data_IF_100260197661
#
_entry.id   IF_100260197661
#
_cell.length_a   1.000
_cell.length_b   1.000
_cell.length_c   1.000
_cell.angle_alpha   90.00
_cell.angle_beta   90.00
_cell.angle_gamma   90.00
#
_symmetry.space_group_name_H-M   'P 1'
#
loop_
_entity.id
_entity.type
_entity.pdbx_description
1 polymer ?
#
# COMPACT_ATOMS: atom_id res chain seq x y z
N UNK A 1 -1.19 -45.97 -38.13
CA UNK A 1 0.08 -44.79 -37.28
C UNK A 1 -0.01 -43.72 -37.75
N UNK A 2 -1.14 -43.01 -38.23
CA UNK A 2 -1.65 -41.65 -39.01
C UNK A 2 -2.62 -41.06 -37.58
N UNK A 3 -3.43 -42.26 -37.61
CA UNK A 3 -4.30 -41.83 -36.71
C UNK A 3 -4.09 -41.47 -35.11
N UNK A 4 -3.24 -42.22 -34.26
CA UNK A 4 -2.04 -42.62 -33.54
C UNK A 4 -1.29 -41.05 -33.01
N UNK A 5 -0.47 -40.58 -34.15
CA UNK A 5 0.09 -39.53 -34.03
C UNK A 5 -1.26 -38.27 -33.96
N UNK A 6 -2.16 -38.17 -34.69
CA UNK A 6 -3.39 -36.93 -34.34
C UNK A 6 -4.30 -36.95 -33.03
N UNK A 7 -3.95 -38.00 -32.44
CA UNK A 7 -4.89 -37.93 -30.87
C UNK A 7 -3.52 -37.58 -29.92
N UNK A 8 -2.19 -38.19 -30.22
CA UNK A 8 -1.33 -37.58 -29.11
C UNK A 8 -1.18 -35.97 -29.48
N UNK A 9 -1.75 -35.47 -30.76
CA UNK A 9 -1.22 -33.85 -30.70
C UNK A 9 -2.31 -33.51 -30.86
N UNK A 10 -3.83 -33.71 -30.63
CA UNK A 10 -5.25 -33.23 -29.92
C UNK A 10 -4.84 -33.25 -28.25
N UNK A 11 -4.35 -33.94 -27.59
CA UNK A 11 -4.34 -34.18 -26.57
C UNK A 11 -3.00 -33.41 -25.48
N UNK A 12 -2.12 -32.97 -26.26
CA UNK A 12 -0.97 -31.88 -26.01
C UNK A 12 -1.73 -30.62 -26.05
N UNK A 13 -2.78 -29.99 -26.50
CA UNK A 13 -3.28 -28.72 -26.79
C UNK A 13 -3.93 -28.59 -25.72
N UNK A 14 -4.59 -29.77 -25.12
CA UNK A 14 -5.58 -29.25 -23.67
C UNK A 14 -4.64 -29.22 -22.53
N UNK A 15 -3.60 -29.11 -22.43
CA UNK A 15 -2.78 -28.55 -21.18
C UNK A 15 -2.32 -27.56 -21.27
N UNK A 16 -2.34 -26.75 -22.27
CA UNK A 16 -1.84 -25.67 -22.75
C UNK A 16 -2.58 -24.19 -21.56
N UNK A 17 -3.71 -24.39 -21.52
CA UNK A 17 -4.91 -23.66 -20.88
C UNK A 17 -4.41 -23.02 -19.22
N UNK A 18 -3.20 -22.93 -19.18
CA UNK A 18 -3.06 -23.02 -17.40
C UNK A 18 -2.45 -21.70 -17.14
N UNK A 19 -2.49 -20.13 -17.64
CA UNK A 19 -2.44 -18.94 -16.93
C UNK A 19 -3.87 -18.32 -16.50
N UNK A 20 -4.84 -18.71 -16.05
CA UNK A 20 -5.31 -17.87 -15.74
C UNK A 20 -5.21 -17.03 -14.77
N UNK A 21 -4.53 -15.88 -14.72
CA UNK A 21 -4.68 -14.81 -13.59
C UNK A 21 -6.13 -15.15 -12.57
N UNK A 22 -5.78 -15.30 -12.08
CA UNK A 22 -6.87 -15.26 -10.90
C UNK A 22 -7.85 -13.99 -11.23
N UNK A 23 -8.78 -13.90 -11.49
CA UNK A 23 -9.54 -12.71 -11.67
C UNK A 23 -10.07 -11.96 -10.13
N UNK A 24 -9.76 -10.38 -10.31
CA UNK A 24 -9.56 -9.43 -9.83
C UNK A 24 -11.01 -9.57 -8.76
N UNK A 25 -10.91 -10.21 -7.45
CA UNK A 25 -12.29 -9.99 -6.72
C UNK A 25 -12.86 -8.65 -6.59
N UNK A 26 -14.18 -8.84 -7.15
CA UNK A 26 -15.07 -7.92 -6.45
C UNK A 26 -15.12 -7.29 -5.43
N UNK A 27 -14.37 -6.01 -4.93
CA UNK A 27 -15.23 -5.42 -3.74
C UNK A 27 -16.15 -6.35 -2.91
N UNK A 28 -16.11 -6.88 -2.00
CA UNK A 28 -16.80 -7.55 -0.85
C UNK A 28 -18.06 -6.51 -0.04
N UNK A 29 -19.08 -6.53 -1.00
CA UNK A 29 -20.08 -5.55 -0.56
C UNK A 29 -20.50 -6.10 0.59
N UNK A 30 -20.57 -7.63 0.53
CA UNK A 30 -21.22 -7.72 1.76
C UNK A 30 -20.38 -7.83 3.02
N UNK A 31 -18.88 -7.44 2.85
CA UNK A 31 -18.23 -7.08 4.04
C UNK A 31 -18.64 -5.34 3.99
N UNK A 32 -19.29 -4.67 3.37
CA UNK A 32 -19.28 -2.93 3.68
C UNK A 32 -20.56 -2.66 4.37
N UNK A 33 -20.55 -1.90 5.11
CA UNK A 33 -21.69 -1.80 6.51
C UNK A 33 -21.77 -0.06 6.11
N UNK A 34 -21.87 0.96 5.36
CA UNK A 34 -22.33 1.76 5.22
C UNK A 34 -23.48 2.08 6.31
N UNK A 35 -24.31 1.01 6.79
CA UNK A 35 -25.39 1.96 7.14
C UNK A 35 -25.09 2.05 8.91
N UNK A 36 -24.30 1.12 9.61
CA UNK A 36 -23.36 1.48 10.55
C UNK A 36 -22.37 2.67 10.86
N UNK A 37 -22.41 3.13 10.02
CA UNK A 37 -21.34 5.16 10.11
C UNK A 37 -22.34 5.88 9.65
N UNK A 38 -21.68 7.04 10.22
CA UNK A 38 -22.46 8.51 9.48
C UNK A 38 -21.41 8.49 9.08
N UNK A 39 -21.56 9.77 7.75
CA UNK A 39 -20.97 10.38 6.82
C UNK A 39 -19.50 10.83 7.37
N UNK A 40 -18.60 10.93 6.29
CA UNK A 40 -17.59 10.85 6.71
C UNK A 40 -17.47 12.55 7.06
N UNK A 41 -16.40 12.81 8.24
CA UNK A 41 -16.12 14.63 8.16
C UNK A 41 -15.00 15.23 7.35
N UNK A 42 -14.54 14.55 6.37
CA UNK A 42 -13.80 15.21 5.35
C UNK A 42 -13.97 14.78 4.21
N UNK A 43 -14.61 15.20 2.85
CA UNK A 43 -14.62 14.39 1.76
C UNK A 43 -13.41 13.77 1.39
N UNK A 44 -13.66 12.14 0.66
CA UNK A 44 -12.19 11.25 0.41
C UNK A 44 -12.03 11.03 -0.79
N UNK A 45 -11.37 12.23 -1.22
CA UNK A 45 -10.78 12.04 -2.80
C UNK A 45 -9.55 10.57 -3.14
N UNK A 46 -9.69 9.57 -3.71
CA UNK A 46 -8.04 9.01 -3.73
C UNK A 46 -7.01 9.97 -4.60
N UNK A 47 -7.59 10.41 -5.36
CA UNK A 47 -6.83 10.67 -6.47
C UNK A 47 -6.18 11.89 -6.25
N UNK A 48 -6.53 12.97 -4.99
CA UNK A 48 -5.33 13.81 -4.41
C UNK A 48 -4.38 13.31 -3.39
N UNK A 49 -4.11 11.91 -3.56
CA UNK A 49 -3.02 11.25 -2.98
C UNK A 49 -1.63 11.76 -3.22
N UNK A 50 -1.80 11.46 -4.62
CA UNK A 50 -0.78 11.85 -5.97
C UNK A 50 -0.44 12.87 -6.72
N UNK A 51 -1.91 13.89 -6.61
CA UNK A 51 -1.93 14.63 -7.31
C UNK A 51 -1.05 16.29 -7.36
N UNK A 52 -0.40 16.86 -8.71
CA UNK A 52 0.46 17.77 -8.24
C UNK A 52 -0.47 18.95 -7.87
N UNK A 53 -0.13 19.48 -7.08
CA UNK A 53 -0.46 21.22 -6.48
C UNK A 53 -0.17 22.43 -7.42
N UNK A 54 -0.38 23.50 -7.51
CA UNK A 54 -0.38 23.97 -8.26
C UNK A 54 1.08 24.77 -7.63
N UNK A 55 1.60 25.07 -6.52
CA UNK A 55 2.84 25.44 -5.98
C UNK A 55 3.89 23.92 -6.50
N UNK A 56 3.61 23.07 -6.72
CA UNK A 56 4.42 21.92 -6.59
C UNK A 56 4.74 21.81 -8.39
N UNK A 57 3.74 22.50 -9.17
CA UNK A 57 4.21 22.44 -10.51
C UNK A 57 4.42 23.30 -11.05
N UNK A 58 4.67 25.15 -10.18
CA UNK A 58 5.67 25.94 -9.67
C UNK A 58 7.18 25.45 -9.92
N UNK A 59 7.02 25.09 -8.79
CA UNK A 59 8.54 24.15 -8.17
C UNK A 59 8.96 23.15 -9.12
N UNK A 60 8.14 22.28 -9.64
CA UNK A 60 8.62 21.65 -11.42
C UNK A 60 9.36 22.29 -12.35
N UNK A 61 8.53 23.40 -12.92
CA UNK A 61 9.00 24.49 -13.66
C UNK A 61 10.28 24.88 -13.67
N UNK A 62 10.28 25.81 -12.26
CA UNK A 62 11.30 26.76 -11.84
C UNK A 62 12.76 25.86 -11.84
N UNK A 63 12.30 24.58 -11.25
CA UNK A 63 13.73 23.74 -10.30
C UNK A 63 14.22 22.67 -11.07
N UNK A 64 13.36 21.79 -11.39
CA UNK A 64 13.00 20.62 -11.80
C UNK A 64 13.22 20.23 -13.27
N UNK A 65 12.88 20.82 -14.01
CA UNK A 65 12.62 20.96 -15.60
C UNK A 65 13.72 21.28 -16.26
N UNK A 66 14.38 21.88 -15.72
CA UNK A 66 15.92 22.33 -16.38
C UNK A 66 17.25 21.67 -15.73
N UNK A 67 16.90 20.41 -15.83
CA UNK A 67 18.07 19.00 -15.61
C UNK A 67 19.70 19.65 -16.11
N UNK A 68 20.49 19.96 -15.57
CA UNK A 68 21.46 20.25 -16.19
C UNK A 68 22.36 19.19 -17.12
N UNK A 69 22.94 19.68 -18.37
CA UNK A 69 23.57 18.49 -19.33
C UNK A 69 24.11 18.16 -18.20
N UNK A 70 24.28 16.47 -18.71
CA UNK A 70 25.26 15.37 -18.43
C UNK A 70 24.84 14.71 -16.78
N UNK A 71 24.00 15.60 -16.38
CA UNK A 71 23.53 15.64 -14.85
C UNK A 71 22.25 13.99 -14.85
N UNK A 72 22.51 13.01 -13.81
CA UNK A 72 21.86 12.04 -14.06
C UNK A 72 20.36 12.86 -13.19
N UNK A 73 18.96 12.69 -14.10
CA UNK A 73 17.50 13.02 -13.79
C UNK A 73 17.31 12.35 -12.39
N UNK A 74 17.31 11.22 -12.09
CA UNK A 74 17.07 11.23 -10.93
C UNK A 74 17.88 11.58 -9.82
N UNK A 75 18.87 11.58 -10.03
CA UNK A 75 20.06 12.28 -8.69
C UNK A 75 19.78 13.70 -8.61
N UNK A 76 19.30 14.31 -10.01
CA UNK A 76 19.09 15.60 -9.99
C UNK A 76 17.43 15.95 -8.97
N UNK A 77 16.82 15.21 -9.07
CA UNK A 77 15.32 15.21 -8.03
C UNK A 77 15.65 15.26 -6.86
N UNK A 78 16.38 13.82 -6.27
CA UNK A 78 16.83 13.78 -5.40
C UNK A 78 17.50 14.45 -5.03
N UNK A 79 18.25 15.27 -5.25
CA UNK A 79 19.20 16.41 -4.57
C UNK A 79 18.08 17.36 -4.48
N UNK A 80 17.43 17.99 -5.28
CA UNK A 80 16.40 19.12 -5.28
C UNK A 80 15.50 19.06 -3.98
N UNK A 81 15.06 17.79 -3.68
CA UNK A 81 14.06 17.51 -2.69
C UNK A 81 14.50 17.10 -1.54
N UNK A 82 16.21 17.37 -1.16
CA UNK A 82 16.46 16.36 0.16
C UNK A 82 17.65 17.39 0.85
N UNK A 83 17.97 17.99 -0.30
CA UNK A 83 19.44 19.43 0.11
C UNK A 83 18.99 20.10 0.99
N UNK A 84 19.30 20.87 2.36
CA UNK A 84 19.08 21.90 3.20
C UNK A 84 18.83 23.31 2.18
N UNK A 85 19.47 23.66 1.13
CA UNK A 85 19.36 25.12 0.12
C UNK A 85 18.19 25.12 -0.40
N UNK A 86 17.47 23.82 -0.37
CA UNK A 86 16.14 23.56 -1.26
C UNK A 86 15.01 23.16 -0.35
N UNK A 87 13.57 21.93 -0.53
CA UNK A 87 12.91 21.33 0.05
C UNK A 87 12.89 21.28 1.67
N UNK A 88 13.96 20.93 1.92
CA UNK A 88 14.19 20.11 3.01
C UNK A 88 13.02 19.77 3.88
N UNK A 89 13.30 17.93 3.54
CA UNK A 89 11.68 17.41 3.93
C UNK A 89 12.26 16.79 5.55
N UNK A 90 11.47 16.98 6.45
CA UNK A 90 11.31 16.14 8.13
C UNK A 90 10.71 14.71 7.43
N UNK A 91 10.98 13.57 8.58
CA UNK A 91 10.06 13.27 8.67
C UNK A 91 9.22 12.75 10.09
N UNK A 92 7.67 12.67 9.10
CA UNK A 92 6.85 12.93 10.44
C UNK A 92 5.86 11.83 10.09
N UNK A 93 5.94 10.50 11.18
CA UNK A 93 5.08 9.99 11.43
C UNK A 93 3.65 9.42 11.71
N UNK A 94 3.58 10.76 12.39
CA UNK A 94 1.93 11.47 12.95
C UNK A 94 0.88 11.11 12.08
N UNK A 95 1.06 11.88 10.55
CA UNK A 95 -0.21 12.03 9.95
C UNK A 95 0.28 11.37 8.26
N UNK A 96 -0.27 10.41 7.77
CA UNK A 96 0.15 10.23 6.21
C UNK A 96 -0.75 11.44 5.23
N UNK A 97 0.45 12.04 4.75
CA UNK A 97 -0.38 13.66 4.09
C UNK A 97 -0.19 13.01 2.59
N UNK A 98 -1.23 13.65 1.93
CA UNK A 98 -1.35 13.84 0.27
C UNK A 98 0.30 14.05 -0.16
N UNK A 99 0.60 13.91 -1.58
CA UNK A 99 1.92 14.75 -2.20
C UNK A 99 1.87 16.03 -1.95
N UNK A 100 1.00 16.73 -2.18
CA UNK A 100 0.75 17.97 -1.72
C UNK A 100 1.14 18.77 -0.55
N UNK A 101 0.40 18.11 0.72
CA UNK A 101 0.45 18.46 1.47
C UNK A 101 2.00 18.04 2.81
N UNK A 102 2.89 17.21 1.89
CA UNK A 102 3.60 16.47 2.18
C UNK A 102 5.05 17.51 1.60
N UNK A 103 4.66 18.03 0.38
CA UNK A 103 5.31 19.14 -0.16
C UNK A 103 5.44 20.46 0.66
N UNK A 104 4.25 21.14 1.08
CA UNK A 104 3.63 22.60 1.16
C UNK A 104 4.42 22.07 3.03
N UNK A 105 3.95 21.08 3.71
CA UNK A 105 4.71 20.96 4.94
C UNK A 105 5.83 20.93 5.50
N UNK A 106 6.10 20.17 4.42
CA UNK A 106 8.09 19.76 3.88
C UNK A 106 8.25 18.67 5.29
N UNK A 107 7.56 17.99 5.33
CA UNK A 107 7.28 16.84 6.10
C UNK A 107 6.29 16.06 5.52
N UNK A 108 6.64 14.34 6.23
CA UNK A 108 5.33 13.30 5.97
C UNK A 108 6.29 12.04 6.27
N UNK A 109 5.56 10.74 6.75
CA UNK A 109 5.87 9.65 6.81
C UNK A 109 6.62 9.12 5.36
N UNK A 110 7.34 7.95 5.68
CA UNK A 110 7.94 6.78 4.34
C UNK A 110 6.64 7.06 3.53
N UNK A 111 5.34 6.75 3.31
CA UNK A 111 4.80 6.77 2.19
C UNK A 111 4.13 7.70 1.38
N UNK A 112 4.13 9.25 2.64
CA UNK A 112 3.99 9.91 2.10
C UNK A 112 4.89 10.63 0.49
N UNK A 113 6.24 10.50 1.53
CA UNK A 113 7.82 10.96 0.74
C UNK A 113 7.67 10.26 -0.50
N UNK A 114 7.15 9.10 -0.52
CA UNK A 114 7.11 8.29 -1.44
C UNK A 114 6.39 8.69 -2.82
N UNK A 115 5.09 8.60 -2.00
CA UNK A 115 4.37 9.43 -3.40
C UNK A 115 3.88 10.70 -4.00
N UNK A 116 4.97 11.85 -2.99
CA UNK A 116 5.38 13.27 -3.46
C UNK A 116 6.38 12.59 -4.20
N UNK A 117 7.53 12.37 -4.09
CA UNK A 117 8.41 11.91 -4.97
C UNK A 117 8.26 11.57 -6.46
N UNK A 118 7.36 10.35 -6.06
CA UNK A 118 6.79 9.32 -7.38
C UNK A 118 5.43 10.80 -8.25
N UNK A 119 5.27 11.26 -7.88
CA UNK A 119 4.10 12.53 -8.46
C UNK A 119 5.21 13.26 -9.41
N UNK A 120 6.52 13.79 -8.64
CA UNK A 120 7.47 14.57 -9.23
C UNK A 120 7.98 13.97 -10.61
N UNK A 121 8.58 12.82 -9.94
CA UNK A 121 9.11 11.81 -11.30
C UNK A 121 8.16 11.32 -12.21
N UNK A 122 7.30 10.81 -11.63
CA UNK A 122 6.17 10.97 -13.05
C UNK A 122 6.36 12.19 -13.95
N UNK A 123 6.23 13.31 -13.30
CA UNK A 123 5.71 14.75 -13.84
C UNK A 123 6.76 15.18 -14.81
N UNK A 124 7.97 14.39 -14.20
CA UNK A 124 9.86 14.63 -14.94
C UNK A 124 9.46 13.50 -16.11
N UNK A 125 8.94 12.27 -16.59
CA UNK A 125 8.59 11.48 -17.41
C UNK A 125 9.70 10.31 -17.05
N UNK A 126 10.06 10.08 -15.72
CA UNK A 126 10.71 9.03 -15.25
C UNK A 126 9.86 7.83 -15.01
N UNK A 127 10.62 6.53 -15.15
CA UNK A 127 9.69 5.75 -14.83
C UNK A 127 9.80 5.32 -13.44
N UNK A 128 8.52 4.73 -12.81
CA UNK A 128 8.36 5.07 -11.47
C UNK A 128 7.97 3.50 -11.25
N UNK A 129 8.49 2.74 -9.81
CA UNK A 129 8.67 1.51 -9.62
C UNK A 129 8.10 1.27 -7.75
N UNK A 130 7.17 1.15 -7.97
CA UNK A 130 7.02 1.08 -6.28
C UNK A 130 7.16 -0.09 -5.59
N UNK A 131 7.66 -0.04 -4.36
CA UNK A 131 8.08 -1.44 -3.69
C UNK A 131 7.57 -1.64 -2.11
N UNK A 132 6.76 -2.65 -1.65
CA UNK A 132 6.70 -3.13 -0.25
C UNK A 132 7.93 -3.87 -0.06
N UNK A 133 8.07 -3.41 1.26
CA UNK A 133 9.79 -4.09 1.83
C UNK A 133 9.45 -4.98 2.91
N UNK A 134 9.50 -6.10 2.58
CA UNK A 134 8.80 -7.02 3.18
C UNK A 134 9.92 -7.29 4.65
N UNK A 135 8.89 -7.65 5.92
CA UNK A 135 9.34 -7.66 7.39
C UNK A 135 9.64 -6.16 8.01
N UNK A 136 9.75 -4.91 6.88
CA UNK A 136 9.95 -3.87 7.59
C UNK A 136 8.60 -2.80 8.42
N UNK A 137 7.56 -3.75 8.98
CA UNK A 137 6.33 -2.96 9.26
C UNK A 137 6.59 -2.48 10.15
N UNK A 138 5.87 -1.05 10.27
CA UNK A 138 5.89 0.14 11.54
C UNK A 138 4.29 -0.98 12.17
N UNK A 139 4.14 -1.12 13.61
CA UNK A 139 3.22 -1.30 14.02
C UNK A 139 2.72 -0.06 14.80
N UNK A 140 1.25 -0.17 14.58
CA UNK A 140 0.27 0.58 15.27
C UNK A 140 -0.67 0.07 16.04
N UNK A 141 -0.42 0.56 17.03
CA UNK A 141 -1.55 -0.03 18.55
C UNK A 141 -3.16 1.04 18.67
N UNK A 142 -4.01 0.45 18.43
CA UNK A 142 -5.76 1.19 18.74
C UNK A 142 -6.02 0.18 19.71
N UNK A 143 -5.36 0.33 21.53
CA UNK A 143 -5.60 0.13 22.42
C UNK A 143 -5.07 -1.39 22.58
N UNK A 144 -6.21 -2.53 23.00
CA UNK A 144 -5.70 -3.94 22.86
C UNK A 144 -5.26 -4.57 20.90
N UNK A 145 -5.46 -3.87 20.03
CA UNK A 145 -5.58 -4.14 18.84
C UNK A 145 -4.39 -4.28 17.98
N UNK A 146 -3.93 -5.41 17.25
CA UNK A 146 -2.40 -5.27 16.38
C UNK A 146 -2.88 -4.66 14.92
N UNK A 147 -2.38 -3.67 14.73
CA UNK A 147 -2.50 -3.33 13.47
C UNK A 147 -0.90 -2.66 12.66
N UNK A 148 -0.60 -3.25 11.22
CA UNK A 148 0.91 -3.38 10.28
C UNK A 148 0.29 -2.16 9.41
N UNK A 149 1.12 -1.38 9.37
CA UNK A 149 1.41 -0.64 8.27
C UNK A 149 2.82 -0.62 7.45
N UNK A 150 2.58 -1.32 6.37
CA UNK A 150 3.71 -1.37 5.86
C UNK A 150 4.60 -0.33 5.00
N UNK A 151 5.93 -0.70 5.56
CA UNK A 151 6.87 0.11 4.69
C UNK A 151 7.02 0.11 2.94
N UNK A 152 7.10 0.96 2.75
CA UNK A 152 6.82 1.40 0.99
C UNK A 152 8.59 1.75 0.46
N UNK A 153 8.91 1.53 -0.70
CA UNK A 153 10.12 2.30 -0.92
C UNK A 153 9.54 2.68 -2.64
N UNK A 154 10.85 3.49 -3.43
CA UNK A 154 10.42 3.44 -5.10
C UNK A 154 11.47 3.07 -5.53
N UNK A 155 11.64 2.96 -6.90
CA UNK A 155 12.94 2.65 -7.77
C UNK A 155 12.50 3.77 -9.27
N UNK A 156 13.60 4.69 -9.12
CA UNK A 156 13.16 5.20 -10.05
C UNK A 156 14.53 5.06 -11.38
N UNK A 157 13.91 5.11 -12.83
CA UNK A 157 14.71 4.48 -14.03
C UNK A 157 14.27 5.42 -14.97
N UNK A 158 15.21 5.99 -16.21
CA UNK A 158 15.48 6.65 -16.93
C UNK A 158 14.19 5.92 -17.95
N UNK A 159 13.45 6.46 -19.01
CA UNK A 159 12.79 6.73 -20.32
C UNK A 159 13.59 6.40 -21.04
N UNK A 160 13.96 5.20 -21.42
CA UNK A 160 14.47 5.36 -22.79
C UNK A 160 13.63 5.04 -24.45
N UNK A 161 12.93 6.39 -24.25
CA UNK A 161 12.17 6.22 -26.03
C UNK A 161 12.92 5.71 -27.11
N UNK A 162 13.05 4.94 -27.78
CA UNK A 162 12.96 4.35 -29.04
C UNK A 162 14.50 4.59 -29.85
N UNK A 163 15.43 4.36 -29.21
CA UNK A 163 16.97 3.97 -29.24
C UNK A 163 17.53 2.79 -29.20
N UNK A 164 17.21 2.07 -30.07
CA UNK A 164 17.89 0.60 -30.66
C UNK A 164 19.29 0.24 -29.36
N UNK A 165 18.60 -0.91 -29.14
CA UNK A 165 19.84 -1.72 -28.19
C UNK A 165 21.22 -1.13 -27.57
N UNK A 166 21.29 -0.48 -26.67
CA UNK A 166 22.16 -0.15 -25.81
C UNK A 166 21.89 0.45 -24.94
N UNK A 167 21.49 -1.10 -23.99
CA UNK A 167 21.02 -1.08 -22.98
C UNK A 167 22.14 0.31 -21.87
N UNK A 168 21.32 1.23 -21.46
CA UNK A 168 21.93 2.13 -20.89
C UNK A 168 21.46 1.51 -19.31
N UNK A 169 23.24 0.94 -19.12
CA UNK A 169 23.58 0.09 -17.94
C UNK A 169 23.85 1.11 -16.88
N UNK A 170 22.73 1.90 -16.71
CA UNK A 170 22.22 3.08 -15.40
C UNK A 170 21.23 1.97 -14.00
N UNK A 171 21.98 1.32 -13.14
CA UNK A 171 21.41 1.15 -12.13
C UNK A 171 20.07 1.48 -11.36
N UNK A 172 19.46 0.84 -11.61
CA UNK A 172 17.81 1.11 -10.94
C UNK A 172 18.30 2.11 -9.51
N UNK A 173 18.00 3.08 -9.74
CA UNK A 173 18.19 4.00 -8.39
C UNK A 173 16.58 3.74 -7.28
N UNK A 174 16.83 2.93 -6.09
CA UNK A 174 15.90 3.09 -5.30
C UNK A 174 15.81 3.92 -4.38
N UNK A 175 14.96 4.64 -3.76
CA UNK A 175 15.08 5.84 -2.80
C UNK A 175 14.30 4.78 -1.64
N UNK A 176 14.92 4.76 -0.21
CA UNK A 176 13.95 4.79 0.67
C UNK A 176 14.25 5.59 1.63
N UNK A 177 12.83 5.69 2.76
CA UNK A 177 13.13 7.40 3.62
C UNK A 177 13.12 6.87 4.22
N UNK A 178 13.62 5.66 5.69
CA UNK A 178 13.75 5.37 6.82
C UNK A 178 15.46 5.67 6.32
N UNK A 179 15.23 6.01 7.73
CA UNK A 179 16.93 6.06 8.15
C UNK A 179 18.19 4.71 8.43
N UNK A 180 19.16 4.91 7.74
CA UNK A 180 19.84 3.62 7.38
C UNK A 180 20.57 2.73 8.64
N UNK A 181 19.41 1.53 8.49
CA UNK A 181 19.51 0.13 8.83
C UNK A 181 20.06 -0.87 8.21
N UNK A 182 20.67 -0.73 6.75
CA UNK A 182 20.79 -1.36 5.49
C UNK A 182 19.91 -2.18 4.92
N UNK A 183 20.02 -1.22 4.20
CA UNK A 183 19.06 -1.29 2.65
C UNK A 183 18.69 -2.41 2.19
N UNK A 184 20.47 -3.08 1.72
CA UNK A 184 20.92 -4.19 1.15
C UNK A 184 20.67 -5.56 0.81
N UNK A 185 19.64 -5.52 1.87
CA UNK A 185 18.94 -7.54 1.93
C UNK A 185 17.42 -7.39 2.15
N UNK A 186 16.84 -6.16 1.94
CA UNK A 186 15.02 -6.78 2.43
C UNK A 186 14.64 -7.12 0.99
N UNK A 187 14.16 -7.96 0.96
CA UNK A 187 13.47 -8.93 0.11
C UNK A 187 12.09 -7.86 -0.31
N UNK A 188 11.74 -7.26 -1.28
CA UNK A 188 10.98 -6.68 -1.85
C UNK A 188 9.73 -7.16 -3.02
N UNK A 189 8.42 -6.76 -3.06
CA UNK A 189 7.06 -6.94 -3.90
C UNK A 189 7.01 -5.75 -4.58
N UNK A 190 6.91 -5.74 -5.84
CA UNK A 190 6.27 -4.60 -7.11
C UNK A 190 5.32 -4.37 -6.63
N UNK A 191 5.09 -3.10 -6.14
CA UNK A 191 3.13 -2.81 -6.23
C UNK A 191 2.85 -1.98 -7.42
N UNK A 192 1.95 -1.84 -7.08
CA UNK A 192 0.91 -0.74 -8.57
C UNK A 192 0.80 -0.10 -7.79
N UNK A 193 0.77 1.44 -8.79
CA UNK A 193 0.10 2.54 -8.18
C UNK A 193 -1.22 2.69 -7.09
N UNK A 194 -2.45 1.87 -7.70
CA UNK A 194 -3.39 1.71 -6.78
C UNK A 194 -3.37 1.44 -5.90
N UNK A 195 -2.31 0.51 -5.75
CA UNK A 195 -1.97 -0.25 -4.06
C UNK A 195 -1.57 0.90 -3.22
N UNK A 196 -0.91 1.45 -3.93
CA UNK A 196 -0.25 2.59 -2.89
C UNK A 196 -0.85 3.47 -2.65
N UNK A 197 -1.87 4.05 -3.37
CA UNK A 197 -3.01 4.72 -2.78
C UNK A 197 -3.70 4.03 -2.45
N UNK A 198 -4.04 2.58 -2.11
CA UNK A 198 -4.98 2.27 -1.13
C UNK A 198 -4.08 2.41 0.16
N UNK A 199 -3.20 2.18 0.06
CA UNK A 199 -1.91 1.73 1.31
C UNK A 199 -2.05 3.24 2.43
N UNK A 200 -2.40 4.57 1.23
CA UNK A 200 -2.27 5.66 2.00
C UNK A 200 -4.05 5.72 2.72
N UNK A 201 -5.04 5.56 1.78
CA UNK A 201 -6.12 5.37 2.49
C UNK A 201 -6.28 4.73 3.55
N UNK A 202 -5.41 3.23 3.47
CA UNK A 202 -5.48 2.44 4.98
C UNK A 202 -4.90 3.03 5.79
N UNK A 203 -4.09 3.83 5.85
CA UNK A 203 -3.46 4.71 7.05
C UNK A 203 -4.16 5.80 7.46
N UNK A 204 -4.57 6.27 6.50
CA UNK A 204 -5.71 7.35 7.25
C UNK A 204 -6.91 6.85 7.75
N UNK A 205 -7.38 5.45 7.51
CA UNK A 205 -7.96 4.59 8.27
C UNK A 205 -7.87 4.48 9.95
N UNK A 206 -6.35 4.06 9.47
CA UNK A 206 -5.76 3.64 11.26
C UNK A 206 -5.58 5.37 12.18
N UNK A 207 -4.97 6.18 11.60
CA UNK A 207 -5.07 6.98 12.18
C UNK A 207 -6.25 7.56 12.55
N UNK A 208 -7.91 7.68 12.15
CA UNK A 208 -8.49 7.85 12.74
C UNK A 208 -9.08 7.58 13.31
N UNK A 209 -8.84 6.23 12.97
CA UNK A 209 -9.38 4.91 14.49
C UNK A 209 -8.63 5.43 15.83
N UNK A 210 -7.40 5.30 15.91
CA UNK A 210 -6.40 5.48 16.61
C UNK A 210 -7.27 7.07 17.54
N UNK A 211 -7.28 8.36 16.40
CA UNK A 211 -8.08 9.44 16.99
C UNK A 211 -9.32 9.08 17.78
N UNK A 212 -9.98 7.94 17.36
CA UNK A 212 -11.22 8.04 18.30
C UNK A 212 -12.38 8.30 16.91
N UNK A 213 -12.18 8.93 15.55
CA UNK A 213 -12.98 9.43 14.71
C UNK A 213 -13.44 7.70 14.06
N UNK A 214 -14.22 7.16 14.69
CA UNK A 214 -14.47 6.00 14.26
C UNK A 214 -15.31 5.68 12.91
N UNK A 215 -16.28 7.02 12.87
CA UNK A 215 -17.15 6.85 11.89
C UNK A 215 -16.18 7.22 10.26
N UNK A 216 -15.03 7.82 10.46
CA UNK A 216 -14.23 8.23 9.00
C UNK A 216 -13.11 7.59 8.89
N UNK A 217 -12.86 6.30 10.24
CA UNK A 217 -12.05 5.33 10.00
C UNK A 217 -12.96 4.47 9.18
N UNK A 218 -13.76 4.10 9.25
CA UNK A 218 -14.62 3.24 7.96
C UNK A 218 -14.35 3.46 7.10
N UNK A 219 -14.68 4.75 6.42
CA UNK A 219 -14.96 4.90 4.84
C UNK A 219 -13.51 5.32 4.49
N UNK A 220 -12.76 5.76 5.28
CA UNK A 220 -11.06 5.40 4.96
C UNK A 220 -10.75 4.15 4.16
N UNK A 221 -11.28 3.04 5.01
CA UNK A 221 -10.77 1.52 4.74
C UNK A 221 -11.86 1.02 3.94
N UNK A 222 -12.87 1.34 4.00
CA UNK A 222 -13.71 1.20 3.01
C UNK A 222 -13.30 1.64 1.72
N UNK A 223 -13.04 2.97 1.14
CA UNK A 223 -12.20 3.55 0.17
C UNK A 223 -11.08 2.58 -0.05
N UNK A 224 -9.98 2.37 0.75
CA UNK A 224 -8.90 1.54 0.56
C UNK A 224 -9.39 0.56 -0.17
N UNK A 225 -10.32 -0.02 0.50
CA UNK A 225 -10.42 -1.70 -0.23
C UNK A 225 -11.48 -1.63 -1.57
N UNK A 226 -12.17 -0.52 -2.03
CA UNK A 226 -12.62 -0.26 -3.69
C UNK A 226 -11.26 0.28 -4.45
N UNK A 227 -10.27 0.58 -3.91
CA UNK A 227 -9.05 1.24 -4.62
C UNK A 227 -8.36 0.00 -5.60
N UNK A 228 -7.95 -1.12 -3.82
CA UNK A 228 -7.44 -2.00 -3.71
C UNK A 228 -8.28 -3.46 -3.44
N UNK A 229 -8.97 -3.98 -3.92
CA UNK A 229 -9.57 -5.43 -3.37
C UNK A 229 -8.74 -6.33 -2.55
N UNK A 230 -6.98 -5.99 -2.88
CA UNK A 230 -6.36 -7.45 -2.63
C UNK A 230 -5.53 -6.79 -1.80
N UNK A 231 -5.89 -5.57 -1.14
CA UNK A 231 -5.37 -5.11 0.10
C UNK A 231 -5.18 -5.88 1.69
N UNK A 232 -5.23 -6.83 1.80
CA UNK A 232 -5.37 -8.02 3.32
C UNK A 232 -5.59 -6.39 4.53
N UNK A 233 -4.66 -6.00 4.42
CA UNK A 233 -3.94 -4.69 5.42
C UNK A 233 -5.30 -3.78 5.68
N UNK A 234 -5.90 -3.46 4.88
CA UNK A 234 -7.60 -2.99 4.55
C UNK A 234 -8.50 -3.14 5.43
N UNK A 235 -8.87 -4.26 4.57
CA UNK A 235 -9.60 -5.96 5.73
C UNK A 235 -9.83 -5.93 7.24
N UNK A 236 -7.88 -6.40 7.54
CA UNK A 236 -7.85 -6.18 8.98
C UNK A 236 -8.04 -4.64 9.75
N UNK A 237 -7.86 -3.59 9.48
CA UNK A 237 -8.48 -2.46 9.75
C UNK A 237 -9.98 -2.26 9.82
N UNK A 238 -10.44 -2.41 8.39
CA UNK A 238 -11.97 -3.04 8.64
C UNK A 238 -12.51 -3.69 9.64
N UNK A 239 -11.82 -4.90 10.05
CA UNK A 239 -12.45 -6.07 11.39
C UNK A 239 -12.20 -5.17 12.45
N UNK A 240 -11.08 -4.20 12.44
CA UNK A 240 -10.99 -4.01 14.14
C UNK A 240 -11.51 -2.75 14.35
N UNK A 241 -12.04 -2.17 12.98
CA UNK A 241 -13.38 -1.10 13.11
C UNK A 241 -14.90 -1.58 13.25
N UNK A 242 -14.67 -2.60 12.61
CA UNK A 242 -16.16 -3.20 13.40
C UNK A 242 -16.30 -3.60 14.69
N UNK A 243 -14.92 -4.40 15.04
CA UNK A 243 -15.18 -4.62 16.54
C UNK A 243 -15.56 -3.34 17.42
N UNK A 244 -14.48 -1.99 17.13
CA UNK A 244 -14.58 -0.75 17.94
C UNK A 244 -16.35 -0.42 18.01
N UNK A 245 -17.13 -0.64 16.88
CA UNK A 245 -18.31 -0.39 16.51
C UNK A 245 -19.38 -1.60 17.55
N UNK A 246 -19.01 -2.08 17.71
CA UNK A 246 -19.57 -3.43 18.74
C UNK A 246 -20.39 -3.96 18.19
N UNK A 247 -19.54 -4.62 16.92
CA UNK A 247 -20.18 -5.65 15.78
C UNK A 247 -18.93 -6.52 15.30
N UNK A 248 -19.00 -7.78 16.58
CA UNK A 248 -17.29 -8.39 17.21
C UNK A 248 -18.00 -9.69 15.75
N UNK A 249 -19.25 -9.96 15.78
CA UNK A 249 -19.56 -11.08 14.63
C UNK A 249 -19.15 -10.67 12.92
N UNK A 250 -18.89 -9.30 12.50
CA UNK A 250 -18.62 -8.66 11.39
C UNK A 250 -17.35 -8.39 11.24
N UNK A 251 -16.66 -8.15 12.17
CA UNK A 251 -14.70 -8.20 12.76
C UNK A 251 -14.87 -9.66 12.41
N UNK A 252 -15.16 -10.86 12.83
CA UNK A 252 -15.43 -11.86 12.80
C UNK A 252 -14.49 -12.58 11.48
N UNK A 253 -16.24 -12.36 10.45
CA UNK A 253 -16.34 -12.97 9.20
C UNK A 253 -15.27 -11.96 8.34
N UNK A 254 -14.60 -10.29 8.70
CA UNK A 254 -13.88 -9.86 7.74
C UNK A 254 -12.75 -10.49 7.98
N UNK A 255 -12.23 -10.60 8.99
CA UNK A 255 -10.80 -11.22 9.55
C UNK A 255 -10.48 -12.37 9.18
N UNK A 256 -11.67 -13.48 8.88
CA UNK A 256 -12.17 -14.88 8.92
C UNK A 256 -11.24 -14.80 7.28
N UNK A 257 -11.94 -13.71 6.47
CA UNK A 257 -11.68 -13.92 4.82
C UNK A 257 -9.53 -13.50 4.56
N UNK A 258 -9.46 -12.51 5.41
CA UNK A 258 -8.13 -12.71 6.07
C UNK A 258 -7.54 -13.91 6.03
N UNK A 259 -7.69 -14.24 6.65
CA UNK A 259 -6.80 -15.65 7.16
C UNK A 259 -7.07 -16.88 6.53
N UNK A 260 -8.36 -17.08 5.55
CA UNK A 260 -8.94 -18.11 4.31
C UNK A 260 -7.39 -17.73 3.14
N UNK A 261 -7.26 -16.45 3.29
CA UNK A 261 -6.05 -15.82 1.62
C UNK A 261 -4.92 -16.38 2.40
N UNK A 262 -4.20 -15.74 3.67
CA UNK A 262 -3.06 -15.57 4.21
C UNK A 262 -3.50 -16.24 5.81
N UNK A 263 -3.26 -17.47 5.38
CA UNK A 263 -3.56 -18.49 6.83
C UNK A 263 -3.09 -17.78 8.42
N UNK A 264 -1.32 -17.82 8.20
CA UNK A 264 -0.42 -17.71 9.07
C UNK A 264 -0.54 -15.87 9.03
N UNK A 265 -1.59 -15.40 8.47
CA UNK A 265 -1.42 -13.47 8.87
C UNK A 265 -1.62 -13.40 10.50
N UNK A 266 -0.87 -13.11 11.18
CA UNK A 266 -0.98 -12.61 12.77
C UNK A 266 -1.63 -11.80 13.45
N UNK A 267 -1.76 -10.69 12.12
CA UNK A 267 -2.59 -9.41 12.19
C UNK A 267 -4.22 -10.23 12.83
N UNK A 268 -4.45 -10.65 11.43
CA UNK A 268 -5.72 -10.81 11.36
C UNK A 268 -5.99 -12.22 12.54
N UNK A 269 -5.14 -12.92 12.42
CA UNK A 269 -5.08 -13.87 13.42
C UNK A 269 -5.67 -13.02 15.00
N UNK A 270 -4.38 -12.60 15.16
CA UNK A 270 -4.88 -11.99 17.01
C UNK A 270 -6.23 -10.96 17.18
N UNK A 271 -6.35 -10.35 15.64
CA UNK A 271 -7.64 -9.24 15.99
C UNK A 271 -8.72 -10.67 16.36
N UNK A 272 -8.55 -11.41 15.38
CA UNK A 272 -10.22 -12.54 14.76
C UNK A 272 -9.81 -13.52 16.64
N UNK A 273 -9.02 -13.24 17.15
CA UNK A 273 -8.77 -13.73 18.73
C UNK A 273 -9.60 -13.21 19.35
N UNK A 274 -9.68 -11.98 19.46
CA UNK A 274 -10.31 -11.06 20.34
C UNK A 274 -12.00 -10.58 19.91
N UNK A 275 -11.80 -10.69 18.99
CA UNK A 275 -13.64 -10.82 17.80
C UNK A 275 -14.37 -11.62 18.50
N UNK A 276 -13.15 -13.32 18.44
CA UNK A 276 -14.12 -14.25 19.22
C UNK A 276 -14.42 -14.57 20.58
N UNK A 277 -13.51 -13.74 21.45
CA UNK A 277 -13.17 -13.09 22.47
C UNK A 277 -14.88 -12.60 23.15
N UNK A 278 -14.94 -11.84 22.20
CA UNK A 278 -16.47 -10.62 22.52
C UNK A 278 -17.36 -11.18 22.26
N UNK A 279 -17.56 -12.24 21.30
CA UNK A 279 -18.69 -13.09 21.07
C UNK A 279 -18.96 -14.41 21.90
N UNK A 280 -18.51 -14.64 22.90
CA UNK A 280 -17.98 -16.12 23.95
C UNK A 280 -17.32 -17.05 23.48
N UNK A 281 -17.23 -16.87 21.60
CA UNK A 281 -16.48 -18.23 21.38
C UNK A 281 -15.22 -18.90 21.76
N UNK A 282 -14.72 -19.41 23.11
CA UNK A 282 -13.93 -18.92 23.64
C UNK A 282 -12.73 -20.64 23.15
N UNK A 283 -13.96 -21.71 22.45
CA UNK A 283 -12.88 -22.66 22.38
C UNK A 283 -12.07 -21.96 20.85
N UNK A 284 -12.93 -21.82 19.69
CA UNK A 284 -12.44 -21.62 19.22
C UNK A 284 -11.33 -20.17 19.36
N UNK A 285 -11.54 -19.42 20.06
CA UNK A 285 -10.28 -18.89 20.11
C UNK A 285 -9.03 -19.28 20.36
N UNK A 286 -9.23 -20.26 22.02
CA UNK A 286 -8.23 -20.98 22.06
C UNK A 286 -7.14 -21.91 20.98
N UNK A 287 -7.88 -22.28 20.08
CA UNK A 287 -7.60 -23.02 18.85
C UNK A 287 -6.54 -21.92 18.30
N UNK A 288 -7.30 -20.29 17.64
CA UNK A 288 -6.76 -19.64 16.97
C UNK A 288 -5.23 -19.05 18.68
N UNK A 289 -5.41 -18.90 19.50
CA UNK A 289 -4.17 -18.61 20.35
C UNK A 289 -3.43 -19.90 20.02
N UNK A 290 -3.41 -21.06 19.93
CA UNK A 290 -2.25 -22.09 20.30
C UNK A 290 -1.55 -21.97 18.42
N UNK A 291 -2.52 -21.26 17.27
CA UNK A 291 -1.54 -21.21 16.45
C UNK A 291 -0.53 -20.23 16.40
N UNK A 292 -1.11 -19.01 16.88
CA UNK A 292 -0.08 -17.51 17.21
C UNK A 292 0.91 -17.83 17.87
N UNK A 293 0.99 -18.85 18.94
CA UNK A 293 2.24 -19.42 19.94
C UNK A 293 3.29 -19.93 19.09
N UNK A 294 3.02 -20.42 18.11
CA UNK A 294 3.28 -21.39 16.63
C UNK A 294 4.26 -20.86 15.77
N UNK A 295 3.83 -19.60 15.46
CA UNK A 295 4.35 -18.60 14.42
C UNK A 295 5.31 -17.45 14.55
#
# INVERSE_FOLDING_TARGET
MKDLAAAIFALFFLVLAGCASSPPMPPPADLLRDDLFQAPSVAIDPDEAMALSAPMQTYLDSRLRRVPRGVDRRAWLMEALYRRDELRLEYDASTTRTAAQAFEARSGNCLALVMMTGAFAKAMGLSVRYQLVLGADAFERAGDLAISIGHVNLTLEEQTQGRTFISSDRDPWTVDFIPPGGIARWRTRTLQEHTVVAMFLNNRAVESLVGGRLDDAYWWAREAIRRDPELLGAYVTLGVIYRSRQHPALAEATLARVNEREPDNTHALSNRFLALGDLGRQAVAGALQQRLDRL
#
